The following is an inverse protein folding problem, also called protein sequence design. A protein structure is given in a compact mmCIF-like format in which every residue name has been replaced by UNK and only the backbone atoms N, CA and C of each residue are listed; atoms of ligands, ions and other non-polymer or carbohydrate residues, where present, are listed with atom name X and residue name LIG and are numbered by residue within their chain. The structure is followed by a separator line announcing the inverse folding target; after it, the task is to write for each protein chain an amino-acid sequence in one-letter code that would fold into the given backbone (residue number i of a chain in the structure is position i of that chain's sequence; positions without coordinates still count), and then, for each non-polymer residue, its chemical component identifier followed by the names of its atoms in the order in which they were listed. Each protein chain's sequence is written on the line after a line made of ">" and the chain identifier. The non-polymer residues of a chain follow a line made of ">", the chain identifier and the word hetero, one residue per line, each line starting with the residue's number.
data_IF_307068894778
#
_entry.id   IF_307068894778
#
_cell.length_a   1.000
_cell.length_b   1.000
_cell.length_c   1.000
_cell.angle_alpha   90.00
_cell.angle_beta   90.00
_cell.angle_gamma   90.00
#
_symmetry.space_group_name_H-M   'P 1'
#
loop_
_entity.id
_entity.type
_entity.pdbx_description
1 polymer ?
#
# COMPACT_ATOMS: atom_id res chain seq x y z
N UNK A 1 -6.36 12.35 4.57
CA UNK A 1 -4.47 12.44 4.16
C UNK A 1 -3.57 11.42 4.86
N UNK A 2 -3.44 11.17 5.94
CA UNK A 2 -2.46 10.73 6.63
C UNK A 2 -2.41 8.98 7.00
N UNK A 3 -3.87 8.47 6.85
CA UNK A 3 -4.27 6.99 6.45
C UNK A 3 -4.45 6.95 4.81
N UNK A 4 -5.01 7.78 4.29
CA UNK A 4 -5.31 7.70 3.45
C UNK A 4 -4.61 6.97 2.37
N UNK A 5 -3.18 7.71 2.29
CA UNK A 5 -2.33 7.85 1.22
C UNK A 5 -1.19 6.49 1.11
N UNK A 6 -1.21 6.16 2.76
CA UNK A 6 -0.64 5.12 3.08
C UNK A 6 -0.96 3.63 2.97
N UNK A 7 -2.43 3.70 2.83
CA UNK A 7 -3.30 2.68 2.67
C UNK A 7 -4.23 2.64 1.17
N UNK A 8 -3.48 3.29 0.53
CA UNK A 8 -3.70 3.88 -0.89
C UNK A 8 -3.19 3.90 -2.05
N UNK A 9 -2.49 2.74 -2.74
CA UNK A 9 -1.92 2.62 -4.10
C UNK A 9 -2.16 1.88 -4.54
N UNK A 10 -2.00 1.85 -6.27
CA UNK A 10 -2.29 0.38 -7.25
C UNK A 10 -1.61 -0.64 -6.61
N UNK A 11 -0.24 -0.20 -6.15
CA UNK A 11 0.60 -1.62 -6.48
C UNK A 11 0.08 -2.24 -4.40
N UNK A 12 -0.64 -2.02 -3.76
CA UNK A 12 -1.31 -2.25 -2.67
C UNK A 12 -2.34 -3.76 -2.75
N UNK A 13 -2.19 -4.68 -2.57
CA UNK A 13 -2.87 -5.48 -2.42
C UNK A 13 -3.95 -5.35 -1.16
N UNK A 14 -5.07 -6.38 -1.67
CA UNK A 14 -6.07 -6.25 -0.96
C UNK A 14 -6.54 -7.67 -0.81
N UNK A 15 -6.94 -7.97 0.54
CA UNK A 15 -6.65 -9.56 1.07
C UNK A 15 -8.40 -9.81 1.34
N UNK A 16 -9.34 -11.06 0.52
CA UNK A 16 -10.22 -11.57 1.13
C UNK A 16 -9.94 -12.21 2.62
N UNK A 17 -11.07 -12.50 3.33
CA UNK A 17 -10.90 -13.70 4.45
C UNK A 17 -9.71 -14.74 4.39
N UNK A 18 -9.91 -14.80 3.53
CA UNK A 18 -9.38 -16.69 2.94
C UNK A 18 -7.53 -16.56 2.85
N UNK A 19 -7.72 -15.44 2.62
CA UNK A 19 -6.07 -14.86 2.23
C UNK A 19 -5.27 -13.83 3.11
N UNK A 20 -6.33 -13.52 4.04
CA UNK A 20 -5.81 -12.63 5.28
C UNK A 20 -5.32 -13.26 6.47
N UNK A 21 -3.56 -12.67 6.96
CA UNK A 21 -3.27 -12.63 7.61
C UNK A 21 -2.53 -11.55 8.52
N UNK A 22 -2.00 -11.70 9.80
CA UNK A 22 -1.70 -10.14 10.74
C UNK A 22 -0.48 -9.76 9.32
N UNK A 23 0.88 -10.83 8.74
CA UNK A 23 1.41 -10.49 8.10
C UNK A 23 1.51 -9.83 6.97
N UNK A 24 0.60 -9.99 6.50
CA UNK A 24 0.12 -9.92 5.08
C UNK A 24 -0.81 -8.09 4.76
N UNK A 25 -1.73 -8.24 6.10
CA UNK A 25 -2.09 -7.22 6.57
C UNK A 25 -1.62 -6.14 6.89
N UNK A 26 -0.42 -6.07 7.53
CA UNK A 26 0.88 -4.85 8.09
C UNK A 26 1.37 -4.90 6.88
N UNK A 27 1.85 -5.57 5.99
CA UNK A 27 2.40 -5.27 4.53
C UNK A 27 1.21 -4.52 3.86
N UNK A 28 0.00 -4.65 3.59
CA UNK A 28 -0.43 -3.81 3.24
C UNK A 28 -0.65 -2.19 3.06
N UNK A 29 0.62 -1.35 3.10
CA UNK A 29 0.83 -0.10 3.37
C UNK A 29 1.90 0.19 2.92
N UNK A 30 2.39 1.93 2.17
CA UNK A 30 2.95 1.69 1.43
C UNK A 30 3.83 3.54 2.63
N UNK A 31 5.17 3.65 2.98
CA UNK A 31 5.58 4.83 3.07
C UNK A 31 5.88 5.72 2.15
N UNK A 32 5.41 7.16 2.53
CA UNK A 32 5.55 8.25 1.99
C UNK A 32 6.73 9.30 2.45
N UNK A 33 6.15 10.40 1.63
CA UNK A 33 7.50 11.08 2.15
C UNK A 33 6.73 12.51 2.26
N UNK A 34 6.47 13.20 3.23
CA UNK A 34 5.99 14.51 2.95
C UNK A 34 6.72 15.55 3.51
N UNK A 35 8.22 15.67 3.71
CA UNK A 35 9.18 16.45 4.07
C UNK A 35 9.44 16.99 5.57
N UNK A 36 9.14 18.23 5.52
CA UNK A 36 8.90 18.95 6.94
C UNK A 36 7.97 18.63 7.57
N UNK A 37 6.84 18.69 6.80
CA UNK A 37 5.53 18.75 7.75
C UNK A 37 5.58 17.10 8.05
N UNK A 38 5.78 15.68 7.05
CA UNK A 38 5.83 14.68 7.75
C UNK A 38 6.52 14.50 9.02
N UNK A 39 7.77 15.13 9.05
CA UNK A 39 8.65 14.94 10.42
C UNK A 39 8.35 15.66 11.58
N UNK A 40 8.00 17.29 10.98
CA UNK A 40 7.88 17.97 12.21
C UNK A 40 6.36 17.92 12.97
N UNK A 41 5.44 17.65 12.07
CA UNK A 41 3.85 18.15 12.59
C UNK A 41 3.35 16.74 12.69
N UNK A 42 3.69 15.95 11.83
CA UNK A 42 3.42 14.06 12.22
C UNK A 42 4.23 13.29 12.54
N UNK A 43 4.89 13.84 13.42
CA UNK A 43 6.64 13.03 14.03
C UNK A 43 6.73 11.60 12.98
N UNK A 44 7.38 12.01 11.87
CA UNK A 44 7.18 10.92 10.89
C UNK A 44 6.50 9.36 10.46
N UNK A 45 5.22 9.70 11.03
CA UNK A 45 4.11 8.58 11.05
C UNK A 45 4.03 8.37 9.46
N UNK A 46 4.22 9.36 8.86
CA UNK A 46 3.98 9.27 7.13
C UNK A 46 4.85 8.43 6.57
N UNK A 47 5.95 8.90 6.71
CA UNK A 47 7.48 8.35 6.34
C UNK A 47 7.97 6.54 7.03
N UNK A 48 7.10 6.49 8.21
CA UNK A 48 6.92 5.14 8.71
C UNK A 48 6.47 4.23 9.45
N UNK A 49 5.16 4.26 8.48
CA UNK A 49 3.84 3.94 8.52
C UNK A 49 4.05 2.37 8.56
N UNK A 50 4.61 1.97 7.69
CA UNK A 50 4.97 0.30 7.74
C UNK A 50 4.87 -0.29 8.44
N UNK A 51 6.20 0.18 9.60
CA UNK A 51 7.00 -0.32 10.98
C UNK A 51 5.46 -0.21 11.66
N UNK A 52 4.67 1.10 11.57
CA UNK A 52 3.77 1.51 12.86
C UNK A 52 2.66 -0.03 12.69
N UNK A 53 2.65 0.02 11.97
CA UNK A 53 1.51 -1.45 11.20
C UNK A 53 1.93 -2.99 11.74
N UNK A 54 3.58 -2.92 11.89
CA UNK A 54 3.46 -4.28 12.16
C UNK A 54 4.36 -3.48 13.68
N UNK A 55 4.34 -2.55 14.39
CA UNK A 55 5.11 -2.66 15.60
C UNK A 55 4.40 -1.14 16.41
N UNK A 56 3.59 -0.68 16.49
CA UNK A 56 2.89 0.24 16.38
C UNK A 56 3.43 0.99 17.81
N UNK A 57 3.63 -0.11 18.56
CA UNK A 57 4.20 0.59 20.33
C UNK A 57 5.32 0.87 20.30
N UNK A 58 6.54 0.88 19.34
CA UNK A 58 7.87 1.70 18.84
C UNK A 58 7.04 3.38 19.01
N UNK A 59 8.04 3.68 19.62
CA UNK A 59 7.91 5.52 19.73
C UNK A 59 8.31 5.93 18.57
N UNK A 60 8.17 7.07 18.01
CA UNK A 60 8.21 7.66 16.72
C UNK A 60 9.68 8.00 16.86
N UNK A 61 10.20 8.36 18.19
CA UNK A 61 11.89 9.04 18.24
C UNK A 61 12.52 7.73 18.02
N UNK A 62 12.10 6.55 18.00
CA UNK A 62 13.28 5.67 17.60
C UNK A 62 11.91 4.67 16.16
N UNK A 63 11.26 5.52 15.73
CA UNK A 63 10.62 4.75 14.28
C UNK A 63 11.51 4.43 13.20
N UNK A 64 12.10 5.94 13.15
CA UNK A 64 13.34 5.45 11.40
C UNK A 64 14.08 4.31 12.07
N UNK A 65 15.33 4.19 12.95
CA UNK A 65 15.87 3.47 13.54
C UNK A 65 15.11 1.53 12.97
N UNK A 66 13.94 1.98 13.79
CA UNK A 66 13.15 -0.05 13.54
C UNK A 66 12.61 0.03 11.76
N UNK A 67 12.39 1.25 11.28
CA UNK A 67 11.91 1.14 10.22
C UNK A 67 13.35 0.84 9.59
N UNK A 68 14.63 1.06 9.51
CA UNK A 68 15.87 0.57 8.99
C UNK A 68 16.07 -0.71 9.18
N UNK A 69 15.86 -1.33 10.38
CA UNK A 69 15.86 -2.31 10.62
C UNK A 69 14.78 -3.55 10.05
N UNK A 70 13.47 -3.25 9.81
CA UNK A 70 12.36 -4.23 9.07
C UNK A 70 12.70 -3.81 7.81
N UNK A 71 12.94 -3.13 7.48
CA UNK A 71 13.78 -3.12 5.66
C UNK A 71 14.11 -4.46 5.23
N UNK A 72 15.35 -4.93 5.76
CA UNK A 72 15.76 -6.27 5.40
C UNK A 72 15.21 -6.99 5.32
N UNK A 73 14.55 -7.15 6.71
CA UNK A 73 13.49 -8.51 6.74
C UNK A 73 12.55 -8.51 5.83
N UNK A 74 12.01 -7.77 5.91
CA UNK A 74 10.78 -7.45 4.39
C UNK A 74 11.38 -7.77 3.06
N UNK A 75 12.51 -7.41 2.72
CA UNK A 75 13.01 -7.31 1.16
C UNK A 75 11.94 -6.47 0.42
N UNK A 76 11.79 -7.39 -0.74
CA UNK A 76 10.97 -7.11 -1.70
C UNK A 76 9.56 -6.83 -1.17
N UNK A 77 9.11 -7.14 -0.18
CA UNK A 77 7.67 -7.01 0.60
C UNK A 77 7.43 -5.84 1.37
N UNK A 78 8.69 -4.76 1.40
CA UNK A 78 8.71 -3.37 1.87
C UNK A 78 8.24 -2.17 1.20
N UNK A 79 7.13 -1.96 1.20
CA UNK A 79 6.67 -0.61 0.14
C UNK A 79 6.84 0.97 0.45
N UNK A 80 7.83 1.70 -0.65
CA UNK A 80 7.72 3.36 0.13
C UNK A 80 7.59 3.58 -1.09
N UNK A 81 6.97 4.76 -1.68
CA UNK A 81 7.04 5.67 -2.57
C UNK A 81 7.39 7.42 -2.28
N UNK A 82 8.90 7.53 -1.97
CA UNK A 82 8.92 8.94 -0.95
C UNK A 82 10.03 9.22 -2.53
N UNK A 83 10.09 9.21 -3.66
CA UNK A 83 10.35 9.94 -4.77
C UNK A 83 9.86 11.31 -5.01
N UNK A 84 10.80 12.38 -5.08
CA UNK A 84 10.22 13.40 -5.44
C UNK A 84 10.08 14.05 -3.87
N UNK A 85 9.71 13.46 -2.80
CA UNK A 85 9.72 13.78 -1.21
C UNK A 85 8.25 14.52 -1.35
N UNK A 86 7.84 16.07 -0.69
CA UNK A 86 6.43 16.58 -0.77
C UNK A 86 6.31 16.33 -2.17
N UNK A 87 7.09 16.76 -3.17
CA UNK A 87 6.37 16.79 -4.58
C UNK A 87 5.88 15.67 -4.75
N UNK A 88 6.12 14.48 -4.81
CA UNK A 88 6.07 13.21 -4.42
C UNK A 88 4.63 12.88 -4.03
N UNK A 89 4.54 13.29 -3.18
CA UNK A 89 3.24 13.31 -2.05
C UNK A 89 1.96 14.21 -2.49
N UNK A 90 2.13 14.95 -3.14
CA UNK A 90 1.37 15.68 -3.76
C UNK A 90 0.68 14.35 -5.30
N UNK A 91 1.77 14.06 -5.75
CA UNK A 91 1.27 13.44 -7.22
C UNK A 91 0.98 11.96 -6.60
N UNK A 92 1.08 11.57 -5.18
CA UNK A 92 0.43 10.53 -4.76
C UNK A 92 -1.07 10.70 -4.50
N UNK A 93 -1.23 11.90 -4.27
CA UNK A 93 -2.96 12.14 -4.05
C UNK A 93 -3.48 12.47 -5.12
N UNK A 94 -2.68 12.76 -6.31
CA UNK A 94 -3.75 12.73 -7.97
C UNK A 94 -3.66 11.25 -8.49
N UNK A 95 -2.34 10.38 -8.33
CA UNK A 95 -2.79 9.15 -8.47
C UNK A 95 -3.68 8.41 -7.92
N UNK A 96 -3.71 8.19 -6.62
CA UNK A 96 -4.55 7.74 -5.92
C UNK A 96 -5.75 7.90 -5.92
N UNK A 97 -6.36 9.18 -6.10
CA UNK A 97 -7.70 9.85 -6.78
C UNK A 97 -7.94 9.13 -8.22
N UNK A 98 -7.32 9.09 -8.71
CA UNK A 98 -7.09 8.26 -10.31
C UNK A 98 -7.00 6.79 -10.84
N UNK A 99 -6.73 6.41 -9.78
CA UNK A 99 -5.90 4.97 -10.12
C UNK A 99 -7.03 4.01 -9.08
N UNK A 100 -7.13 4.26 -7.61
CA UNK A 100 -8.06 3.54 -6.75
C UNK A 100 -9.23 3.79 -6.86
N UNK A 101 -10.08 3.53 -7.54
CA UNK A 101 -11.58 3.41 -7.17
C UNK A 101 -12.09 2.96 -6.71
N UNK A 102 -11.76 1.23 -7.25
CA UNK A 102 -12.06 0.17 -6.48
C UNK A 102 -11.62 -1.10 -6.62
N UNK A 103 -11.86 -2.32 -6.14
CA UNK A 103 -10.89 -3.36 -6.13
C UNK A 103 -11.52 -4.82 -7.03
N UNK A 104 -10.58 -5.12 -7.38
CA UNK A 104 -10.93 -6.51 -8.08
C UNK A 104 -9.88 -7.92 -8.16
N UNK A 105 -9.76 -9.05 -8.28
CA UNK A 105 -8.89 -9.88 -8.33
C UNK A 105 -7.79 -9.49 -9.94
N UNK A 106 -6.93 -9.75 -10.21
CA UNK A 106 -5.74 -9.87 -11.09
C UNK A 106 -6.56 -11.20 -12.06
N UNK A 107 -6.32 -10.93 -13.74
CA UNK A 107 -6.56 -12.11 -14.43
C UNK A 107 -5.92 -13.14 -14.29
N UNK A 108 -4.80 -13.50 -13.28
CA UNK A 108 -3.84 -14.50 -12.97
C UNK A 108 -4.67 -15.34 -12.14
N UNK A 109 -5.34 -14.26 -11.34
CA UNK A 109 -6.76 -14.80 -9.74
C UNK A 109 -7.36 -15.36 -10.01
N UNK A 110 -8.18 -14.51 -10.95
CA UNK A 110 -9.49 -15.28 -11.42
C UNK A 110 -9.86 -16.72 -11.83
N UNK A 111 -10.37 -17.47 -10.72
CA UNK A 111 -10.82 -19.01 -10.78
C UNK A 111 -9.21 -20.10 -10.61
N UNK A 112 -8.07 -19.25 -10.03
CA UNK A 112 -7.34 -20.08 -9.21
C UNK A 112 -7.84 -20.38 -7.87
N UNK A 113 -7.81 -22.04 -7.72
CA UNK A 113 -8.16 -22.70 -6.41
C UNK A 113 -6.97 -22.33 -5.64
N UNK A 114 -7.20 -21.66 -4.52
CA UNK A 114 -6.61 -21.87 -3.46
C UNK A 114 -6.56 -20.13 -2.52
N UNK A 115 -5.63 -19.67 -2.07
CA UNK A 115 -5.15 -17.86 -1.52
C UNK A 115 -4.97 -17.23 -2.30
N UNK A 116 -4.46 -17.34 -3.40
CA UNK A 116 -4.24 -16.82 -4.63
C UNK A 116 -5.42 -15.92 -5.76
N UNK A 117 -6.96 -16.53 -5.49
CA UNK A 117 -8.04 -16.14 -6.05
C UNK A 117 -8.57 -14.31 -5.00
N UNK A 118 -7.87 -14.70 -3.35
CA UNK A 118 -8.44 -13.98 -2.48
C UNK A 118 -7.48 -12.60 -2.27
N UNK A 119 -6.80 -12.41 -3.39
CA UNK A 119 -5.90 -10.88 -3.41
C UNK A 119 -6.28 -10.67 -4.43
N UNK A 120 -7.01 -9.28 -4.05
CA UNK A 120 -7.29 -8.27 -4.94
C UNK A 120 -6.39 -6.84 -5.10
N UNK A 121 -7.08 -6.06 -6.05
CA UNK A 121 -5.58 -4.78 -6.63
C UNK A 121 -6.94 -3.84 -7.18
N UNK A 122 -6.24 -2.71 -7.18
CA UNK A 122 -7.20 -1.25 -7.20
C UNK A 122 -7.11 -1.21 -8.65
N UNK A 123 -8.62 -1.08 -9.17
CA UNK A 123 -8.97 -0.32 -10.38
C UNK A 123 -9.69 0.86 -10.67
N UNK A 124 -10.04 1.61 -11.89
CA UNK A 124 -9.97 2.56 -12.59
C UNK A 124 -10.85 2.78 -13.94
N UNK A 125 -11.75 3.82 -13.86
CA UNK A 125 -12.35 4.04 -15.18
C UNK A 125 -12.08 4.24 -16.57
N UNK A 126 -10.38 5.12 -15.57
CA UNK A 126 -9.20 5.60 -16.53
C UNK A 126 -8.50 4.57 -17.35
N UNK A 127 -8.38 3.07 -17.40
CA UNK A 127 -7.32 2.27 -17.74
C UNK A 127 -6.30 2.61 -17.26
N UNK A 128 -5.88 3.10 -16.07
CA UNK A 128 -4.67 3.55 -16.00
C UNK A 128 -4.15 1.74 -14.69
N UNK A 129 -2.78 1.49 -14.54
CA UNK A 129 -2.52 0.59 -13.80
C UNK A 129 -2.81 -0.98 -14.37
N UNK A 130 -2.55 -2.29 -13.47
CA UNK A 130 -2.82 -3.32 -14.01
C UNK A 130 -4.50 -3.54 -14.37
N UNK A 131 -3.79 -4.35 -15.64
CA UNK A 131 -5.25 -4.85 -16.32
C UNK A 131 -6.20 -5.24 -15.46
N UNK A 132 -7.66 -5.45 -15.67
CA UNK A 132 -8.42 -6.24 -15.03
C UNK A 132 -8.53 -7.49 -15.54
N UNK A 133 -8.99 -8.95 -14.41
CA UNK A 133 -9.29 -10.22 -14.80
C UNK A 133 -10.50 -10.41 -16.27
N UNK A 134 -10.15 -10.96 -16.88
CA UNK A 134 -10.67 -10.85 -18.07
C UNK A 134 -12.32 -11.70 -17.72
N UNK A 135 -12.91 -10.94 -17.20
CA UNK A 135 -14.32 -11.53 -17.19
C UNK A 135 -15.18 -12.57 -18.46
N UNK A 136 -15.16 -13.49 -18.24
CA UNK A 136 -15.77 -13.97 -19.34
C UNK A 136 -17.32 -13.34 -19.66
N UNK A 137 -17.90 -13.03 -20.58
CA UNK A 137 -18.28 -12.43 -20.84
C UNK A 137 -20.15 -13.31 -20.11
N UNK A 138 -20.72 -12.84 -19.52
CA UNK A 138 -22.31 -13.78 -19.26
C UNK A 138 -22.60 -13.89 -20.76
N UNK A 139 -22.88 -14.92 -21.01
CA UNK A 139 -23.95 -15.14 -21.97
C UNK A 139 -25.26 -15.17 -21.65
#
# INVERSE_FOLDING_TARGET
>A
AITYLQHTDPSLPHYQPSSWNYVRGAAATIDRDFGFIGRHIFHGIIETHVLHHYVCTIPFYNADLASEAIKPVMGRHYRADVEGGSIGFLKSIWKSARWCQWVEPNAEAMGSPGEEGGVLFFRNRNGLGMPPAKVAKAN
#
